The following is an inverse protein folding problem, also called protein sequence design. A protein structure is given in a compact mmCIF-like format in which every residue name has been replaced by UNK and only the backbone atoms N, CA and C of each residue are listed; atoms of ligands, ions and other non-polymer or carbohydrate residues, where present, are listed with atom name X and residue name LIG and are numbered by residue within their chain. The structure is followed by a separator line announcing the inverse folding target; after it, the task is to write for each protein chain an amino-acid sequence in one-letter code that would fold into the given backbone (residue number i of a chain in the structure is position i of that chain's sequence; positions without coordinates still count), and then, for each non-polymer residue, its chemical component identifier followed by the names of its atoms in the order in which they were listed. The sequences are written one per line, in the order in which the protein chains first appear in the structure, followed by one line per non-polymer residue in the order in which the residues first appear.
data_IF_149917335909
#
_entry.id   IF_149917335909
#
_cell.length_a   1.000
_cell.length_b   1.000
_cell.length_c   1.000
_cell.angle_alpha   90.00
_cell.angle_beta   90.00
_cell.angle_gamma   90.00
#
_symmetry.space_group_name_H-M   'P 1'
#
loop_
_entity.id
_entity.type
_entity.pdbx_description
1 polymer ?
#
# COMPACT_ATOMS: atom_id res chain seq x y z
N UNK A 1 6.29 -2.66 -33.48
CA UNK A 1 6.18 -3.71 -31.93
C UNK A 1 4.58 -3.37 -31.30
N UNK A 2 4.21 -3.94 -31.17
CA UNK A 2 2.90 -3.51 -30.16
C UNK A 2 2.75 -4.11 -28.91
N UNK A 3 2.55 -3.69 -27.94
CA UNK A 3 2.81 -3.33 -26.38
C UNK A 3 1.12 -3.49 -25.57
N UNK A 4 0.96 -4.45 -24.63
CA UNK A 4 -0.10 -5.08 -24.03
C UNK A 4 -0.49 -3.79 -22.61
N UNK A 5 -0.67 -2.30 -23.40
CA UNK A 5 -0.41 -1.19 -22.40
C UNK A 5 -1.98 -1.34 -21.27
N UNK A 6 -2.98 -1.72 -21.84
CA UNK A 6 -3.64 -2.62 -20.76
C UNK A 6 -3.02 -3.40 -19.69
N UNK A 7 -3.02 -4.23 -19.90
CA UNK A 7 -2.14 -5.06 -18.83
C UNK A 7 -0.91 -4.35 -17.73
N UNK A 8 0.10 -3.83 -18.83
CA UNK A 8 0.90 -2.71 -17.87
C UNK A 8 0.08 -1.76 -16.83
N UNK A 9 -0.53 -1.09 -17.21
CA UNK A 9 -1.70 0.07 -16.66
C UNK A 9 -2.21 -0.77 -15.41
N UNK A 10 -2.81 -2.14 -15.71
CA UNK A 10 -3.06 -2.52 -14.70
C UNK A 10 -2.60 -3.63 -13.63
N UNK A 11 -1.29 -3.45 -13.95
CA UNK A 11 0.21 -4.14 -13.16
C UNK A 11 0.44 -2.79 -12.31
N UNK A 12 0.58 -1.55 -13.18
CA UNK A 12 1.36 -0.56 -12.43
C UNK A 12 0.16 -0.21 -11.05
N UNK A 13 -1.30 -0.55 -11.16
CA UNK A 13 -1.81 -0.11 -10.04
C UNK A 13 -1.67 -0.99 -9.18
N UNK A 14 -1.76 -2.64 -9.60
CA UNK A 14 -1.15 -3.91 -8.45
C UNK A 14 0.44 -3.18 -7.56
N UNK A 15 1.15 -2.74 -8.27
CA UNK A 15 1.86 -2.06 -7.70
C UNK A 15 2.06 -0.82 -6.24
N UNK A 16 1.27 -0.08 -6.78
CA UNK A 16 0.42 0.97 -5.98
C UNK A 16 0.27 0.50 -4.42
N UNK A 17 -0.92 -0.24 -4.94
CA UNK A 17 -1.71 -0.81 -3.48
C UNK A 17 -0.40 -2.35 -3.03
N UNK A 18 0.55 -2.74 -3.14
CA UNK A 18 1.28 -3.64 -2.53
C UNK A 18 2.67 -2.73 -1.67
N UNK A 19 1.85 -1.49 -2.50
CA UNK A 19 2.93 -0.28 -1.45
C UNK A 19 1.95 0.39 -0.03
N UNK A 20 0.68 -0.33 -0.04
CA UNK A 20 0.07 0.19 0.73
C UNK A 20 0.09 0.05 2.21
N UNK A 21 0.52 1.05 3.50
CA UNK A 21 0.23 0.69 4.57
C UNK A 21 -0.50 0.91 5.19
N UNK A 22 -0.87 0.56 6.79
CA UNK A 22 -2.16 1.10 7.78
C UNK A 22 -2.97 -0.38 7.42
N UNK A 23 -4.24 -0.20 7.64
CA UNK A 23 -4.95 -1.68 8.09
C UNK A 23 -5.80 -1.88 6.17
N UNK A 24 -4.55 -2.71 5.73
CA UNK A 24 -4.98 -2.86 4.21
C UNK A 24 -6.11 -3.70 4.06
N UNK A 25 -6.81 -4.70 4.78
CA UNK A 25 -7.64 -5.36 4.82
C UNK A 25 -9.06 -4.51 4.50
N UNK A 26 -9.34 -3.47 5.02
CA UNK A 26 -10.31 -2.78 4.41
C UNK A 26 -10.26 -1.61 3.83
N UNK A 27 -9.17 -1.60 3.08
CA UNK A 27 -8.65 -0.74 1.75
C UNK A 27 -10.07 -0.77 0.40
N UNK A 28 -10.45 0.13 0.37
CA UNK A 28 -11.15 0.13 -1.08
C UNK A 28 -10.77 -0.89 -1.81
N UNK A 29 -11.77 -1.45 -2.56
CA UNK A 29 -11.06 -2.71 -3.41
C UNK A 29 -11.02 -4.01 -2.90
N UNK A 30 -10.59 -4.12 -1.22
CA UNK A 30 -9.89 -4.94 -0.81
C UNK A 30 -8.38 -5.24 -1.27
N UNK A 31 -7.74 -6.38 -0.46
CA UNK A 31 -6.76 -6.68 -0.73
C UNK A 31 -6.61 -7.30 -1.64
N UNK A 32 -6.08 -7.28 -3.34
CA UNK A 32 -5.69 -8.05 -4.47
C UNK A 32 -4.34 -8.43 -4.13
N UNK A 33 -3.21 -7.81 -3.26
CA UNK A 33 -2.18 -8.49 -3.09
C UNK A 33 -2.62 -9.48 -2.22
N UNK A 34 -2.59 -10.31 -2.03
CA UNK A 34 -2.79 -11.20 -1.36
C UNK A 34 -2.07 -11.26 0.06
N UNK A 35 -0.28 -11.58 -0.68
CA UNK A 35 0.81 -11.22 0.44
C UNK A 35 1.02 -10.27 1.44
N UNK A 36 0.33 -9.04 1.29
CA UNK A 36 0.38 -8.09 2.17
C UNK A 36 -0.53 -8.32 2.81
N UNK A 37 -0.75 -7.69 3.89
CA UNK A 37 -1.56 -7.73 5.12
C UNK A 37 -1.26 -6.46 6.09
N UNK A 38 -2.05 -5.95 7.18
CA UNK A 38 -1.79 -5.05 8.47
C UNK A 38 -0.70 -4.71 8.29
N UNK A 39 -0.18 -3.52 8.44
CA UNK A 39 0.81 -2.69 8.87
C UNK A 39 1.03 -1.50 9.45
N UNK A 40 2.30 -1.16 9.85
CA UNK A 40 2.09 0.01 10.45
C UNK A 40 0.72 0.78 11.09
N UNK A 41 0.16 0.14 12.06
CA UNK A 41 -1.02 0.55 12.90
C UNK A 41 -0.84 1.22 14.11
N UNK A 42 0.98 1.32 14.53
CA UNK A 42 1.24 2.16 15.24
C UNK A 42 2.05 3.57 15.17
N UNK A 43 1.80 4.13 13.52
CA UNK A 43 2.16 5.56 13.66
C UNK A 43 1.32 6.31 13.98
N UNK A 44 1.63 6.96 14.52
CA UNK A 44 1.72 8.64 15.17
C UNK A 44 1.00 8.35 17.03
N UNK A 45 1.40 7.64 17.14
CA UNK A 45 1.28 7.14 18.83
C UNK A 45 1.88 7.85 19.96
N UNK A 46 3.25 7.90 19.58
CA UNK A 46 4.31 9.00 20.10
C UNK A 46 3.74 10.43 20.12
N UNK A 47 3.38 10.80 19.19
CA UNK A 47 2.49 12.02 19.11
C UNK A 47 1.06 12.17 19.67
N UNK A 48 0.36 11.09 19.56
CA UNK A 48 -0.79 11.45 19.79
C UNK A 48 -1.84 11.41 19.10
N UNK A 49 -1.53 11.07 17.60
CA UNK A 49 -2.29 11.38 16.59
C UNK A 49 -2.13 9.75 15.62
N UNK A 50 -3.29 10.07 14.87
CA UNK A 50 -3.26 8.47 13.98
C UNK A 50 -2.74 8.94 12.75
N UNK A 51 -1.56 8.27 12.47
CA UNK A 51 -0.86 8.51 10.82
C UNK A 51 -0.69 7.06 10.12
N UNK A 52 -2.11 6.02 10.58
CA UNK A 52 -1.86 5.31 9.84
C UNK A 52 -2.30 5.36 8.36
N UNK A 53 -2.06 4.29 7.86
CA UNK A 53 -2.23 4.20 6.25
C UNK A 53 -1.11 5.00 5.09
N UNK A 54 -1.91 5.71 4.25
CA UNK A 54 -0.54 5.96 3.35
C UNK A 54 0.18 4.83 2.42
N UNK A 55 0.86 5.49 1.71
CA UNK A 55 1.40 4.52 0.73
C UNK A 55 3.78 3.97 1.10
N UNK A 56 4.49 3.37 1.21
CA UNK A 56 5.24 3.35 1.34
C UNK A 56 6.00 3.76 0.11
N UNK A 57 7.41 4.58 0.23
CA UNK A 57 8.08 5.34 -0.47
C UNK A 57 8.63 4.39 -1.78
N UNK A 58 9.48 3.65 -1.26
CA UNK A 58 10.56 2.25 -2.14
C UNK A 58 9.98 1.24 -1.44
N UNK A 59 11.44 0.30 -1.62
CA UNK A 59 11.24 -0.88 -0.93
C UNK A 59 11.30 -1.22 0.62
N UNK A 60 11.64 -0.11 1.49
CA UNK A 60 11.65 -0.05 3.06
C UNK A 60 10.65 0.84 2.94
N UNK A 61 10.03 0.32 5.05
CA UNK A 61 9.32 1.07 5.41
C UNK A 61 9.76 1.81 6.38
N UNK A 62 10.07 3.01 5.90
CA UNK A 62 10.47 3.95 6.82
C UNK A 62 9.41 4.51 7.95
N UNK A 63 9.54 4.44 9.13
CA UNK A 63 8.36 4.58 10.56
C UNK A 63 8.65 5.98 10.17
N UNK A 64 7.26 6.17 10.27
CA UNK A 64 6.76 8.00 10.58
C UNK A 64 7.47 8.54 11.96
#
# INVERSE_FOLDING_TARGET
MEYPFDEVLGQAFLFYEAQRSGVISKAPGGNRVTWRDDQLLKDGNDVGMDLTGGSYEAGSACPA
#
